data_IF_421771752291
#
_entry.id   IF_421771752291
#
_cell.length_a   1.000
_cell.length_b   1.000
_cell.length_c   1.000
_cell.angle_alpha   90.00
_cell.angle_beta   90.00
_cell.angle_gamma   90.00
#
_symmetry.space_group_name_H-M   'P 1'
#
loop_
_entity.id
_entity.type
_entity.pdbx_description
1 polymer ?
#
# COMPACT_ATOMS: atom_id res chain seq x y z
N UNK A 1 -2.98 -12.48 3.09
CA UNK A 1 -2.80 -12.77 4.26
C UNK A 1 -4.21 -12.97 4.77
N UNK A 2 -4.94 -13.87 5.29
CA UNK A 2 -6.51 -14.27 6.32
C UNK A 2 -6.03 -13.77 7.80
N UNK A 3 -6.53 -13.75 8.76
CA UNK A 3 -6.69 -13.60 10.33
C UNK A 3 -7.49 -13.27 10.85
N UNK A 4 -8.00 -14.38 11.62
CA UNK A 4 -9.28 -13.64 12.53
C UNK A 4 -10.39 -13.21 11.67
N UNK A 5 -10.91 -14.10 10.28
CA UNK A 5 -11.42 -13.64 9.78
C UNK A 5 -11.18 -12.41 8.54
N UNK A 6 -10.36 -11.49 9.04
CA UNK A 6 -10.09 -10.67 7.73
C UNK A 6 -8.94 -10.90 7.14
N UNK A 7 -9.08 -9.90 5.77
CA UNK A 7 -8.32 -10.04 4.68
C UNK A 7 -7.58 -8.85 4.81
N UNK A 8 -5.71 -9.46 5.27
CA UNK A 8 -5.18 -8.01 5.36
C UNK A 8 -4.14 -8.08 3.86
N UNK A 9 -4.01 -6.81 3.07
CA UNK A 9 -3.02 -6.68 2.48
C UNK A 9 -1.60 -5.73 2.90
N UNK A 10 -0.32 -6.44 2.34
CA UNK A 10 0.34 -5.82 2.98
C UNK A 10 1.24 -5.60 1.18
N UNK A 11 1.25 -4.41 1.11
CA UNK A 11 1.76 -4.09 -0.45
C UNK A 11 3.23 -4.22 -0.26
N UNK A 12 4.07 -4.00 0.58
CA UNK A 12 5.65 -4.65 1.00
C UNK A 12 5.87 -2.60 0.03
N UNK A 13 7.62 -2.97 -0.47
CA UNK A 13 7.68 -2.17 -1.03
C UNK A 13 7.09 -2.21 -3.05
N UNK A 14 6.05 -1.55 -3.67
CA UNK A 14 5.78 -1.73 -4.57
C UNK A 14 4.86 -0.65 -4.95
N UNK A 15 4.31 -0.71 -6.53
CA UNK A 15 4.07 0.58 -7.10
C UNK A 15 2.48 -0.02 -6.97
N UNK A 16 1.89 0.93 -7.59
CA UNK A 16 0.30 0.83 -8.27
C UNK A 16 -0.11 -0.58 -9.26
N UNK A 17 0.29 -1.37 -9.71
CA UNK A 17 0.14 -2.55 -10.67
C UNK A 17 -0.97 -2.90 -10.57
N UNK A 18 -1.23 -3.67 -12.05
CA UNK A 18 -2.62 -4.15 -12.01
C UNK A 18 -2.96 -5.44 -11.28
N UNK A 19 -1.77 -5.69 -10.95
CA UNK A 19 -2.07 -7.50 -9.96
C UNK A 19 -2.09 -6.57 -8.67
N UNK A 20 -2.13 -5.73 -8.30
CA UNK A 20 -2.34 -4.54 -6.95
C UNK A 20 -3.90 -4.36 -7.23
N UNK A 21 -4.18 -3.60 -8.24
CA UNK A 21 -5.58 -3.35 -8.39
C UNK A 21 -6.65 -4.51 -8.79
N UNK A 22 -5.77 -5.72 -9.03
CA UNK A 22 -7.23 -6.68 -9.09
C UNK A 22 -7.50 -7.36 -7.99
N UNK A 23 -6.95 -7.13 -6.69
CA UNK A 23 -6.77 -7.42 -5.24
C UNK A 23 -8.68 -7.11 -5.17
N UNK A 24 -9.29 -7.81 -4.28
CA UNK A 24 -10.71 -7.40 -3.67
C UNK A 24 -11.15 -8.04 -2.36
N UNK A 25 -12.09 -7.85 -1.96
CA UNK A 25 -12.48 -8.09 -0.35
C UNK A 25 -11.45 -7.69 0.76
N UNK A 26 -10.09 -6.67 0.56
CA UNK A 26 -8.93 -6.49 1.92
C UNK A 26 -10.08 -5.79 2.64
N UNK A 27 -10.05 -6.22 4.15
CA UNK A 27 -10.45 -5.32 4.83
C UNK A 27 -9.61 -4.50 5.70
N UNK A 28 -8.41 -4.48 6.12
CA UNK A 28 -7.05 -3.67 6.23
C UNK A 28 -5.95 -4.17 5.24
N UNK A 29 -5.65 -2.73 4.61
CA UNK A 29 -4.70 -2.32 3.97
C UNK A 29 -3.39 -1.63 4.31
N UNK A 30 -2.11 -1.97 4.22
CA UNK A 30 -1.14 -1.59 4.90
C UNK A 30 -0.41 -0.86 3.45
N UNK A 31 0.19 0.39 3.04
CA UNK A 31 0.31 0.88 2.11
C UNK A 31 1.63 1.89 2.27
N UNK A 32 2.40 1.64 1.75
CA UNK A 32 3.58 2.51 1.31
C UNK A 32 4.01 3.62 0.70
N UNK A 33 4.36 4.62 1.40
CA UNK A 33 4.22 6.05 0.86
C UNK A 33 5.93 6.35 0.96
N UNK A 34 6.50 6.68 0.16
CA UNK A 34 7.82 7.07 0.28
C UNK A 34 8.82 7.12 -1.01
N UNK A 35 9.46 8.25 -1.11
CA UNK A 35 10.41 9.06 -2.14
C UNK A 35 11.75 8.81 -1.08
N UNK A 36 12.55 8.59 -2.23
CA UNK A 36 12.65 7.64 -3.67
C UNK A 36 12.91 6.49 -4.43
N UNK A 37 12.95 6.33 -5.28
CA UNK A 37 13.28 4.85 -5.79
C UNK A 37 12.04 3.80 -5.94
N UNK A 38 11.39 3.54 -7.00
CA UNK A 38 10.27 2.36 -7.08
C UNK A 38 9.26 2.43 -6.17
N UNK A 39 8.81 3.51 -5.57
CA UNK A 39 7.76 3.52 -4.76
C UNK A 39 6.02 4.16 -5.31
N UNK A 40 5.17 3.99 -4.55
CA UNK A 40 3.81 4.95 -4.59
C UNK A 40 4.39 6.02 -4.00
N UNK A 41 4.05 7.42 -4.68
CA UNK A 41 4.18 8.99 -4.02
C UNK A 41 2.53 8.52 -3.33
N UNK A 42 2.64 10.10 -2.59
CA UNK A 42 1.70 9.63 -1.56
C UNK A 42 -0.12 9.81 -2.18
N UNK A 43 0.14 10.56 -4.04
CA UNK A 43 -0.92 10.67 -4.96
C UNK A 43 -1.15 9.68 -4.97
N UNK A 44 -0.32 8.37 -5.51
CA UNK A 44 -0.55 7.19 -6.59
C UNK A 44 -0.70 6.07 -5.01
N UNK A 45 -0.38 6.10 -3.94
CA UNK A 45 -0.84 5.39 -2.51
C UNK A 45 -2.28 5.81 -2.54
N UNK A 46 -3.12 6.98 -2.39
CA UNK A 46 -4.31 7.22 -2.20
C UNK A 46 -4.77 7.13 -3.48
N UNK A 47 -4.48 6.97 -4.70
CA UNK A 47 -5.29 6.57 -5.66
C UNK A 47 -5.54 5.07 -5.91
N UNK A 48 -4.26 3.85 -5.45
CA UNK A 48 -4.54 2.75 -5.21
C UNK A 48 -5.24 2.15 -4.23
N UNK A 49 -5.32 2.86 -3.05
CA UNK A 49 -6.03 2.45 -1.99
C UNK A 49 -7.53 2.95 -2.14
N UNK A 50 -7.29 3.78 -2.98
CA UNK A 50 -9.64 3.67 -3.47
C UNK A 50 -9.94 2.90 -4.39
N UNK A 51 -9.14 1.76 -5.08
CA UNK A 51 -9.09 1.21 -6.09
C UNK A 51 -9.80 -0.01 -5.28
N UNK A 52 -8.40 -0.34 -4.45
CA UNK A 52 -8.98 -1.48 -3.36
C UNK A 52 -9.67 -1.71 -2.23
N UNK A 53 -10.34 -0.39 -1.62
CA UNK A 53 -11.47 0.23 -1.13
C UNK A 53 -11.29 -0.47 0.33
N UNK A 54 -10.35 -0.37 0.84
CA UNK A 54 -10.34 -1.65 2.34
C UNK A 54 -10.85 -0.53 2.89
N UNK A 55 -11.40 -1.38 4.46
CA UNK A 55 -12.37 -0.78 5.57
C UNK A 55 -10.98 0.18 6.48
N UNK A 56 -9.93 -0.35 6.72
CA UNK A 56 -8.82 0.09 7.60
C UNK A 56 -7.39 0.27 6.41
N UNK A 57 -7.14 1.63 6.74
CA UNK A 57 -5.04 1.54 5.72
C UNK A 57 -4.20 1.98 6.81
N UNK A 58 -3.41 1.43 7.02
CA UNK A 58 -2.17 2.03 7.58
C UNK A 58 -1.10 2.39 6.42
N UNK A 59 -0.76 3.78 6.74
CA UNK A 59 0.55 4.10 5.70
C UNK A 59 2.09 4.17 6.61
N UNK A 60 2.87 3.45 6.18
CA UNK A 60 3.88 3.53 6.65
C UNK A 60 5.18 3.67 5.06
N UNK A 61 6.38 3.87 5.61
CA UNK A 61 7.72 4.27 5.08
C UNK A 61 7.84 5.75 5.03
N UNK A 62 6.67 6.55 5.32
CA UNK A 62 6.69 8.00 4.80
C UNK A 62 7.64 9.03 6.00
N UNK A 63 8.21 8.42 6.67
CA UNK A 63 8.97 9.28 7.44
C UNK A 63 10.50 8.58 7.31
N UNK A 64 11.15 8.22 6.63
CA UNK A 64 12.65 7.61 6.35
C UNK A 64 13.12 8.79 5.20
N UNK A 65 14.27 9.38 5.79
CA UNK A 65 15.20 10.23 4.83
C UNK A 65 16.09 9.44 4.24
N UNK A 66 16.19 10.22 3.01
CA UNK A 66 17.18 9.70 1.94
C UNK A 66 18.26 8.73 2.57
N UNK A 67 18.17 7.61 2.23
CA UNK A 67 20.05 6.75 2.27
C UNK A 67 20.86 7.07 1.20
N UNK A 68 21.14 8.31 0.97
CA UNK A 68 22.24 8.51 0.07
C UNK A 68 23.27 7.28 0.09
N UNK A 69 22.94 6.51 -1.08
CA UNK A 69 23.71 5.20 -1.16
C UNK A 69 25.54 5.84 -1.95
#
# INVERSE_FOLDING_TARGET
MTLGGKKFFFAGVTECVNEVKALQGIDVAFMPMNIPVGRMTPKTAADCTKILAPGVVYTYHYDQDWVDA
#
